data_IF_106576701067
#
_entry.id   IF_106576701067
#
_cell.length_a   1.000
_cell.length_b   1.000
_cell.length_c   1.000
_cell.angle_alpha   90.00
_cell.angle_beta   90.00
_cell.angle_gamma   90.00
#
_symmetry.space_group_name_H-M   'P 1'
#
loop_
_entity.id
_entity.type
_entity.pdbx_description
1 polymer ?
#
# COMPACT_ATOMS: atom_id res chain seq x y z
N UNK A 1 -24.08 1.35 -1.32
CA UNK A 1 -23.90 0.41 -0.26
C UNK A 1 -22.65 -0.77 -1.78
N UNK A 2 -21.66 -0.91 -1.65
CA UNK A 2 -20.43 -1.21 -2.40
C UNK A 2 -20.48 -2.47 -1.66
N UNK A 3 -20.48 -3.57 -2.37
CA UNK A 3 -20.88 -5.30 -2.40
C UNK A 3 -19.10 -5.32 -2.25
N UNK A 4 -18.59 -5.58 -1.00
CA UNK A 4 -17.18 -6.79 -0.94
C UNK A 4 -17.20 -7.57 -1.36
N UNK A 5 -17.10 -8.26 -2.63
CA UNK A 5 -17.03 -9.82 -3.22
C UNK A 5 -15.67 -10.22 -2.40
N UNK A 6 -16.04 -11.23 -1.55
CA UNK A 6 -14.72 -12.18 -0.82
C UNK A 6 -14.02 -12.85 -1.72
N UNK A 7 -13.47 -12.48 -2.88
CA UNK A 7 -12.29 -13.94 -3.57
C UNK A 7 -11.89 -14.23 -2.75
N UNK A 8 -11.91 -14.90 -2.04
CA UNK A 8 -10.25 -15.30 -1.45
C UNK A 8 -9.32 -15.94 -1.95
N UNK A 9 -8.22 -15.03 -2.17
CA UNK A 9 -7.08 -15.35 -2.60
C UNK A 9 -6.39 -16.17 -1.83
N UNK A 10 -5.94 -17.35 -2.34
CA UNK A 10 -5.65 -18.29 -1.26
C UNK A 10 -4.24 -18.34 -0.54
N UNK A 11 -3.75 -18.60 0.30
CA UNK A 11 -2.76 -18.03 1.40
C UNK A 11 -1.78 -18.27 0.79
N UNK A 12 -1.01 -17.27 0.27
CA UNK A 12 0.34 -17.10 0.02
C UNK A 12 1.26 -17.84 0.95
N UNK A 13 1.71 -18.82 1.26
CA UNK A 13 2.70 -19.25 2.20
C UNK A 13 4.23 -18.85 1.77
N UNK A 14 4.43 -17.58 2.46
CA UNK A 14 6.03 -17.36 2.50
C UNK A 14 6.22 -18.13 4.18
N UNK A 15 7.75 -18.96 4.28
CA UNK A 15 7.50 -19.77 4.74
C UNK A 15 7.65 -19.08 6.36
N UNK A 16 7.02 -18.22 6.53
CA UNK A 16 6.84 -17.60 8.07
C UNK A 16 5.57 -17.69 8.19
N UNK A 17 4.52 -17.95 8.06
CA UNK A 17 3.49 -18.41 8.71
C UNK A 17 2.39 -16.74 8.99
N UNK A 18 2.96 -15.43 8.04
CA UNK A 18 1.82 -14.45 7.86
C UNK A 18 1.32 -14.28 6.97
N UNK A 19 -0.37 -14.34 7.72
CA UNK A 19 -1.29 -13.35 6.48
C UNK A 19 -0.97 -12.40 6.22
N UNK A 20 -0.68 -11.98 5.26
CA UNK A 20 -0.55 -10.50 4.34
C UNK A 20 -2.31 -10.25 4.15
N UNK A 21 -2.99 -9.64 4.12
CA UNK A 21 -3.95 -9.25 3.59
C UNK A 21 -3.75 -7.83 3.41
N UNK A 22 -3.26 -7.55 1.68
CA UNK A 22 -3.13 -6.69 0.90
C UNK A 22 -4.72 -6.07 0.26
N UNK A 23 -4.93 -4.74 1.00
CA UNK A 23 -6.37 -3.70 0.45
C UNK A 23 -5.76 -2.95 -0.71
N UNK A 24 -6.13 -2.95 -1.99
CA UNK A 24 -5.92 -2.21 -2.87
C UNK A 24 -7.27 -0.82 -3.36
N UNK A 25 -6.81 0.06 -2.01
CA UNK A 25 -7.55 1.41 -2.65
C UNK A 25 -7.36 2.67 -3.41
N UNK A 26 -7.52 1.62 -4.61
CA UNK A 26 -8.43 2.72 -5.14
C UNK A 26 -9.09 4.30 -4.86
N UNK A 27 -8.74 5.18 -5.18
CA UNK A 27 -9.32 6.27 -4.28
C UNK A 27 -10.32 6.37 -3.81
N UNK A 28 -9.69 6.42 -2.30
CA UNK A 28 -10.57 6.21 -1.20
C UNK A 28 -10.52 7.62 -0.19
N UNK A 29 -10.90 8.59 0.43
CA UNK A 29 -10.57 9.85 0.59
C UNK A 29 -10.01 9.04 2.29
N UNK A 30 -9.29 9.90 2.88
CA UNK A 30 -8.23 9.72 3.87
C UNK A 30 -8.80 9.35 5.11
N UNK A 31 -10.68 10.06 4.81
CA UNK A 31 -11.70 9.30 5.77
C UNK A 31 -12.19 7.68 5.72
N UNK A 32 -11.94 7.15 5.11
CA UNK A 32 -12.03 5.88 4.61
C UNK A 32 -10.92 5.03 4.49
N UNK A 33 -9.84 5.67 4.99
CA UNK A 33 -8.42 4.50 5.26
C UNK A 33 -8.51 4.54 6.54
N UNK A 34 -8.97 5.69 7.19
CA UNK A 34 -9.05 5.85 9.08
C UNK A 34 -10.26 4.78 9.59
N UNK A 35 -11.08 4.55 8.80
CA UNK A 35 -12.26 3.57 9.42
C UNK A 35 -11.58 1.95 9.05
N UNK A 36 -10.64 1.87 7.61
CA UNK A 36 -10.30 0.63 7.70
C UNK A 36 -8.98 0.41 8.26
N UNK A 37 -8.52 1.44 9.10
CA UNK A 37 -6.51 1.41 8.92
C UNK A 37 -6.45 2.06 10.40
N UNK A 38 -7.35 2.35 11.47
CA UNK A 38 -6.70 2.78 12.62
C UNK A 38 -5.05 2.43 13.27
N UNK A 39 -4.11 3.43 13.13
CA UNK A 39 -3.13 3.27 13.68
C UNK A 39 -2.83 2.12 14.30
N UNK A 40 -3.52 2.20 15.37
CA UNK A 40 -3.05 1.22 16.55
C UNK A 40 -4.45 0.14 16.80
N UNK A 41 -3.76 -1.15 16.80
CA UNK A 41 -4.83 -2.10 16.76
C UNK A 41 -5.76 -2.22 18.50
N UNK A 42 -5.50 -1.35 19.49
CA UNK A 42 -5.93 -1.20 20.60
C UNK A 42 -6.85 -0.07 20.54
N UNK A 43 -6.86 1.01 19.21
CA UNK A 43 -7.47 2.05 19.28
C UNK A 43 -8.76 1.85 17.96
N UNK A 44 -8.19 1.10 17.33
CA UNK A 44 -8.89 0.44 16.09
C UNK A 44 -10.33 0.00 16.61
N UNK A 45 -11.63 0.99 15.98
CA UNK A 45 -13.11 0.80 15.89
C UNK A 45 -13.29 -1.23 15.78
N UNK A 46 -13.91 -1.35 16.57
CA UNK A 46 -14.16 -2.69 16.45
C UNK A 46 -15.24 -3.37 15.32
N UNK A 47 -15.77 -2.35 14.38
CA UNK A 47 -16.31 -2.75 13.39
C UNK A 47 -15.18 -2.92 12.11
N UNK A 48 -13.79 -2.17 12.34
CA UNK A 48 -13.07 -1.84 11.18
C UNK A 48 -12.03 -3.77 11.21
N UNK A 49 -11.50 -3.75 10.07
CA UNK A 49 -11.22 -5.16 9.53
C UNK A 49 -9.69 -5.26 10.52
N UNK A 50 -8.91 -4.22 11.08
CA UNK A 50 -8.02 -4.49 12.08
C UNK A 50 -8.33 -4.64 13.36
N UNK A 51 -9.77 -3.87 14.44
CA UNK A 51 -10.54 -4.40 15.06
C UNK A 51 -10.69 -5.83 15.00
N UNK A 52 -11.88 -6.27 14.13
CA UNK A 52 -12.25 -7.42 13.17
C UNK A 52 -10.82 -8.61 13.93
N UNK A 53 -9.83 -8.03 13.34
CA UNK A 53 -8.45 -9.09 13.64
C UNK A 53 -7.76 -9.29 14.91
N UNK A 54 -7.90 -8.32 15.39
CA UNK A 54 -7.43 -8.24 16.76
C UNK A 54 -8.47 -8.87 17.57
N UNK A 55 -9.88 -8.61 17.74
CA UNK A 55 -11.01 -9.40 18.76
C UNK A 55 -10.54 -11.00 18.59
N UNK A 56 -10.98 -11.59 17.50
CA UNK A 56 -10.70 -13.02 16.97
C UNK A 56 -9.36 -13.51 16.54
N UNK A 57 -8.13 -13.16 16.95
CA UNK A 57 -6.68 -13.25 16.56
C UNK A 57 -6.63 -15.15 17.01
N UNK A 58 -7.39 -15.49 18.34
CA UNK A 58 -6.95 -16.75 18.54
C UNK A 58 -7.61 -17.90 17.83
N UNK A 59 -8.92 -17.09 17.77
CA UNK A 59 -9.71 -18.12 17.03
C UNK A 59 -9.38 -17.90 15.36
N UNK A 60 -8.97 -17.24 14.83
CA UNK A 60 -8.40 -17.34 13.56
C UNK A 60 -6.86 -17.52 13.57
N UNK A 61 -6.19 -18.23 15.07
CA UNK A 61 -5.49 -18.87 14.50
C UNK A 61 -3.74 -17.79 14.23
N UNK A 62 -3.73 -17.12 14.65
CA UNK A 62 -2.63 -15.99 14.84
C UNK A 62 -1.76 -16.48 15.88
N UNK A 63 -0.49 -16.42 15.81
CA UNK A 63 0.56 -17.23 16.91
C UNK A 63 0.41 -16.02 18.06
N UNK A 64 0.22 -14.99 17.71
CA UNK A 64 0.55 -13.55 18.47
C UNK A 64 -0.49 -12.84 18.85
N UNK A 65 -0.91 -12.04 19.59
CA UNK A 65 -2.13 -10.79 19.55
C UNK A 65 -1.31 -9.70 18.13
N UNK A 66 -2.38 -9.30 17.41
CA UNK A 66 -1.41 -8.41 16.49
C UNK A 66 -1.17 -7.33 17.28
N UNK A 67 -0.75 -6.65 16.70
CA UNK A 67 0.27 -5.23 17.24
C UNK A 67 0.68 -4.25 16.13
N UNK A 68 1.09 -3.10 16.62
CA UNK A 68 1.13 -2.02 15.10
C UNK A 68 1.38 -2.42 13.87
N UNK A 69 2.93 -3.12 14.37
CA UNK A 69 3.62 -3.58 13.39
C UNK A 69 3.64 -5.32 12.72
N UNK A 70 2.55 -5.92 13.41
CA UNK A 70 2.14 -7.07 12.72
C UNK A 70 0.69 -7.16 13.31
N UNK A 71 -0.56 -6.97 12.31
CA UNK A 71 -1.69 -6.52 12.03
C UNK A 71 -2.55 -7.15 11.51
N UNK A 72 -2.11 -7.79 10.33
CA UNK A 72 -2.80 -8.40 9.01
C UNK A 72 -3.14 -7.41 8.36
N UNK A 73 -3.07 -6.49 8.48
CA UNK A 73 -3.57 -5.72 7.35
C UNK A 73 -2.47 -4.39 7.22
N UNK A 74 -2.57 -4.36 5.59
CA UNK A 74 -1.36 -3.51 5.26
C UNK A 74 -1.96 -2.24 4.34
N UNK A 75 -2.01 -1.12 4.04
CA UNK A 75 -2.42 -0.47 3.41
C UNK A 75 -0.99 0.62 2.51
N UNK A 76 -1.41 0.72 1.48
CA UNK A 76 0.22 2.10 0.38
C UNK A 76 0.07 3.21 1.31
N UNK A 77 1.15 3.70 1.51
CA UNK A 77 1.19 4.93 2.28
C UNK A 77 1.10 5.99 0.82
N UNK A 78 1.63 5.71 -0.41
CA UNK A 78 1.27 6.31 -1.71
C UNK A 78 1.06 5.73 -2.88
N UNK A 79 0.76 6.68 -4.07
CA UNK A 79 -0.32 6.01 -5.66
C UNK A 79 1.39 5.26 -5.79
N UNK A 80 2.55 5.76 -5.95
CA UNK A 80 3.63 4.98 -6.11
C UNK A 80 3.91 3.64 -5.27
N UNK A 81 4.06 3.79 -4.34
CA UNK A 81 3.57 2.62 -3.34
C UNK A 81 2.69 1.38 -3.67
N UNK A 82 1.94 2.09 -4.13
CA UNK A 82 0.12 0.83 -4.36
C UNK A 82 0.42 0.31 -5.89
N UNK A 83 0.95 1.25 -6.79
CA UNK A 83 1.12 0.86 -7.95
C UNK A 83 2.59 -0.44 -8.15
N UNK A 84 3.77 0.04 -7.15
CA UNK A 84 4.47 -1.05 -7.15
C UNK A 84 3.74 -2.04 -6.61
N UNK A 85 3.55 -2.20 -5.43
CA UNK A 85 2.98 -3.72 -4.56
C UNK A 85 1.51 -4.17 -5.68
N UNK A 86 0.74 -3.38 -6.35
CA UNK A 86 -0.19 -4.06 -7.17
C UNK A 86 0.58 -5.00 -8.38
N UNK A 87 2.29 -4.17 -8.75
CA UNK A 87 2.67 -4.85 -9.95
C UNK A 87 3.36 -6.10 -9.26
N UNK A 88 3.96 -5.59 -7.72
CA UNK A 88 4.92 -6.63 -7.54
C UNK A 88 3.99 -8.49 -6.59
N UNK A 89 2.18 -7.54 -6.39
CA UNK A 89 1.76 -8.86 -5.44
C UNK A 89 0.26 -9.54 -6.73
N UNK A 90 0.08 -8.77 -7.84
CA UNK A 90 -0.97 -9.41 -8.13
C UNK A 90 -0.39 -9.36 -10.27
N UNK A 91 0.69 -9.08 -10.02
CA UNK A 91 1.28 -8.93 -11.33
C UNK A 91 0.71 -7.73 -12.27
N UNK A 92 0.24 -6.76 -11.65
CA UNK A 92 -0.55 -5.90 -12.47
C UNK A 92 0.29 -4.90 -13.67
N UNK A 93 -0.44 -5.12 -14.45
CA UNK A 93 0.66 -4.53 -15.82
C UNK A 93 0.59 -2.61 -15.57
N UNK A 94 1.67 -2.15 -15.28
CA UNK A 94 2.17 -1.13 -14.82
C UNK A 94 1.48 0.04 -15.99
N UNK A 95 1.89 -0.64 -17.61
CA UNK A 95 1.02 -0.10 -18.80
C UNK A 95 -0.49 0.03 -18.77
N UNK A 96 -1.52 -0.60 -17.54
CA UNK A 96 -2.75 -0.66 -17.67
C UNK A 96 -3.16 -0.42 -16.36
N UNK A 97 -2.07 -0.36 -15.75
CA UNK A 97 -3.22 0.65 -14.25
C UNK A 97 -3.16 2.24 -14.64
N UNK A 98 -4.38 2.78 -14.07
CA UNK A 98 -4.16 4.33 -13.98
C UNK A 98 -3.49 5.40 -13.91
N UNK A 99 -2.83 4.81 -12.73
CA UNK A 99 -2.04 5.77 -11.90
C UNK A 99 -0.41 5.55 -12.89
N UNK A 100 -0.10 3.96 -13.03
CA UNK A 100 1.13 3.59 -14.10
C UNK A 100 1.12 4.54 -15.54
N UNK A 101 -0.70 4.79 -16.28
CA UNK A 101 -0.70 5.11 -17.34
C UNK A 101 -0.18 6.87 -17.38
N UNK A 102 -0.32 7.43 -16.03
CA UNK A 102 -0.32 8.57 -15.98
C UNK A 102 1.12 8.96 -15.63
N UNK A 103 2.30 8.07 -14.75
CA UNK A 103 3.32 8.38 -14.90
C UNK A 103 4.40 7.64 -16.00
N UNK A 104 3.63 6.98 -16.56
CA UNK A 104 4.63 6.88 -17.96
C UNK A 104 4.46 8.14 -19.19
N UNK A 105 3.14 8.51 -19.05
CA UNK A 105 2.21 10.04 -20.13
C UNK A 105 3.33 11.00 -20.03
N UNK A 106 3.89 11.18 -18.66
CA UNK A 106 4.55 12.40 -18.20
C UNK A 106 5.83 12.00 -18.57
N UNK A 107 5.89 11.08 -18.82
CA UNK A 107 7.25 10.59 -19.15
C UNK A 107 8.84 10.39 -18.77
N UNK A 108 7.87 9.32 -17.11
CA UNK A 108 8.66 8.69 -16.32
C UNK A 108 9.11 7.23 -17.10
N UNK A 109 10.07 7.31 -18.02
CA UNK A 109 10.79 6.14 -17.65
C UNK A 109 10.51 4.67 -17.32
N UNK A 110 9.69 3.21 -17.73
CA UNK A 110 9.33 2.34 -17.13
C UNK A 110 10.76 1.51 -16.17
N UNK A 111 12.03 1.74 -16.74
CA UNK A 111 13.00 1.36 -16.09
C UNK A 111 13.36 2.00 -14.61
N UNK A 112 12.99 3.01 -14.62
CA UNK A 112 12.94 4.42 -13.75
C UNK A 112 11.85 3.68 -12.94
N UNK A 113 10.69 3.51 -13.18
CA UNK A 113 9.65 3.37 -12.03
C UNK A 113 9.92 1.69 -11.20
N UNK A 114 11.12 0.87 -11.91
CA UNK A 114 11.19 -0.39 -11.93
C UNK A 114 12.23 -0.45 -10.66
N UNK A 115 12.91 0.29 -11.00
CA UNK A 115 13.87 0.76 -10.14
C UNK A 115 13.89 1.66 -8.99
N UNK A 116 12.42 2.51 -8.95
CA UNK A 116 11.84 2.72 -7.09
C UNK A 116 10.73 1.93 -7.05
N UNK A 117 9.79 0.88 -7.26
CA UNK A 117 9.66 -0.52 -7.01
C UNK A 117 9.80 -0.89 -5.68
N UNK A 118 11.81 -0.76 -5.85
CA UNK A 118 12.46 -1.27 -4.87
C UNK A 118 12.97 -0.22 -3.61
N UNK A 119 12.20 0.90 -3.29
CA UNK A 119 12.15 1.77 -2.56
C UNK A 119 13.37 2.66 -2.31
N UNK A 120 14.42 2.65 -3.50
CA UNK A 120 15.86 3.07 -3.06
C UNK A 120 15.88 4.42 -2.73
N UNK A 121 16.76 5.16 -1.73
CA UNK A 121 16.99 6.42 -2.36
C UNK A 121 17.70 7.18 -3.16
N UNK A 122 17.17 8.12 -3.22
CA UNK A 122 16.77 9.14 -4.24
C UNK A 122 16.93 11.13 -3.96
N UNK A 123 17.53 11.63 -5.15
CA UNK A 123 17.97 12.68 -4.65
C UNK A 123 16.89 13.46 -5.38
N UNK A 124 16.42 14.88 -4.43
CA UNK A 124 15.40 15.60 -4.84
C UNK A 124 15.91 16.78 -4.08
N UNK A 125 14.94 18.06 -4.39
CA UNK A 125 15.45 19.29 -4.07
C UNK A 125 15.58 19.31 -2.40
N UNK A 126 14.94 18.80 -1.77
CA UNK A 126 15.14 19.14 -0.51
C UNK A 126 16.30 17.80 0.61
N UNK A 127 16.55 17.20 -0.48
CA UNK A 127 18.19 16.04 -0.33
C UNK A 127 18.35 14.98 -0.66
N UNK A 128 18.24 13.79 0.39
CA UNK A 128 17.96 12.27 -0.12
C UNK A 128 17.29 11.91 0.46
N UNK A 129 16.06 10.88 -0.03
CA UNK A 129 15.75 9.85 0.91
C UNK A 129 14.98 8.53 0.32
N UNK A 130 14.00 8.14 0.86
CA UNK A 130 13.18 6.66 0.33
C UNK A 130 12.46 7.37 -0.67
N UNK A 131 12.44 7.35 -1.50
CA UNK A 131 11.42 7.19 -2.74
C UNK A 131 10.07 6.96 -1.81
N UNK A 132 9.90 6.14 -1.42
CA UNK A 132 8.41 5.80 -0.62
C UNK A 132 7.86 6.96 0.33
N UNK A 133 9.41 7.50 1.41
CA UNK A 133 8.71 8.07 2.15
C UNK A 133 8.89 9.86 1.98
N UNK A 134 9.35 10.13 0.92
CA UNK A 134 8.96 11.04 -0.35
C UNK A 134 8.50 11.51 -0.76
N UNK A 135 6.81 10.39 -1.00
CA UNK A 135 5.92 10.48 -1.82
C UNK A 135 4.62 10.00 -0.41
N UNK A 136 4.83 9.46 0.47
CA UNK A 136 3.89 9.71 1.23
C UNK A 136 3.17 10.50 1.87
N UNK A 137 1.52 10.01 2.05
CA UNK A 137 0.85 10.85 2.54
C UNK A 137 0.32 11.93 1.27
N UNK A 138 0.95 11.65 0.23
CA UNK A 138 0.70 12.47 -0.95
C UNK A 138 -0.62 11.72 -1.75
N UNK A 139 -2.02 12.86 -2.49
CA UNK A 139 -2.57 12.34 -3.74
C UNK A 139 -1.98 11.56 -4.76
N UNK A 140 -2.55 11.31 -5.65
CA UNK A 140 -2.29 11.05 -7.27
C UNK A 140 -1.53 11.94 -7.84
N UNK A 141 -2.00 13.26 -8.20
CA UNK A 141 -1.56 14.68 -8.41
C UNK A 141 0.09 15.06 -7.84
N UNK A 142 -0.07 15.39 -6.30
CA UNK A 142 0.89 15.55 -5.54
C UNK A 142 1.63 14.84 -6.24
N UNK A 143 1.49 13.45 -5.61
CA UNK A 143 2.48 12.53 -5.66
C UNK A 143 3.22 12.55 -7.40
N UNK A 144 2.50 12.72 -8.61
CA UNK A 144 3.08 13.17 -9.87
C UNK A 144 3.89 13.83 -10.19
N UNK A 145 3.14 15.01 -9.14
CA UNK A 145 4.03 16.27 -9.44
C UNK A 145 5.86 16.01 -8.74
N UNK A 146 6.09 15.51 -7.50
CA UNK A 146 6.80 15.03 -6.53
C UNK A 146 7.68 13.90 -7.56
N UNK A 147 7.04 13.17 -8.34
CA UNK A 147 7.97 12.23 -8.73
C UNK A 147 8.39 13.01 -9.88
N UNK A 148 8.17 14.13 -10.22
CA UNK A 148 8.94 14.57 -11.58
C UNK A 148 9.84 15.94 -11.45
N UNK A 149 10.22 15.86 -9.84
CA UNK A 149 11.90 16.46 -9.20
C UNK A 149 12.61 15.83 -8.87
N UNK A 150 12.44 14.07 -9.08
CA UNK A 150 13.46 13.39 -8.64
C UNK A 150 14.31 12.96 -9.62
N UNK A 151 15.28 13.06 -9.19
CA UNK A 151 16.67 12.63 -10.10
C UNK A 151 16.59 11.32 -10.16
N UNK A 152 16.86 11.44 -12.22
CA UNK A 152 16.57 9.83 -12.53
C UNK A 152 18.04 9.49 -13.30
#
# INVERSE_FOLDING_TARGET
MVRVSWRSLGPHRSGAGKFIFIFYLYFISVVWANRLTSFFNLQAPLASLRGEIFAEWKALGLPNEPFTGENGVHASASPLEGLAERANWLKASVSKDSFGKCVLAKGVPRKTLDSWFVDPRVSHPGGKGSVFDLLEDMDADECLAAMLTVER
#
